data_IF_788202289396
#
_entry.id   IF_788202289396
#
_cell.length_a   1.000
_cell.length_b   1.000
_cell.length_c   1.000
_cell.angle_alpha   90.00
_cell.angle_beta   90.00
_cell.angle_gamma   90.00
#
_symmetry.space_group_name_H-M   'P 1'
#
loop_
_entity.id
_entity.type
_entity.pdbx_description
1 polymer ?
#
# COMPACT_ATOMS: atom_id res chain seq x y z
N UNK A 1 -17.11 -5.74 -19.69
CA UNK A 1 -16.12 -6.36 -18.60
C UNK A 1 -16.58 -7.54 -18.83
N UNK A 2 -15.26 -8.36 -19.10
CA UNK A 2 -15.30 -10.02 -19.04
C UNK A 2 -14.72 -10.24 -17.82
N UNK A 3 -15.49 -11.54 -17.67
CA UNK A 3 -15.26 -11.68 -15.73
C UNK A 3 -13.89 -11.95 -15.42
N UNK A 4 -12.97 -12.37 -16.42
CA UNK A 4 -11.25 -12.39 -16.14
C UNK A 4 -10.77 -10.96 -15.42
N UNK A 5 -11.23 -10.17 -16.20
CA UNK A 5 -10.71 -8.70 -16.25
C UNK A 5 -11.61 -8.12 -14.72
N UNK A 6 -12.61 -8.37 -14.27
CA UNK A 6 -13.33 -8.08 -13.00
C UNK A 6 -12.47 -8.20 -11.83
N UNK A 7 -12.28 -9.91 -12.05
CA UNK A 7 -11.58 -10.36 -11.31
C UNK A 7 -10.13 -10.27 -10.93
N UNK A 8 -9.36 -10.14 -12.33
CA UNK A 8 -8.33 -9.45 -11.79
C UNK A 8 -7.94 -7.78 -11.25
N UNK A 9 -9.07 -7.16 -11.35
CA UNK A 9 -9.07 -5.76 -10.89
C UNK A 9 -9.48 -5.79 -9.08
N UNK A 10 -10.09 -6.99 -9.13
CA UNK A 10 -10.41 -6.96 -7.25
C UNK A 10 -9.12 -7.43 -6.79
N UNK A 11 -8.39 -8.43 -7.39
CA UNK A 11 -7.47 -9.08 -7.00
C UNK A 11 -6.32 -7.89 -6.28
N UNK A 12 -6.04 -7.21 -7.69
CA UNK A 12 -4.94 -5.96 -7.50
C UNK A 12 -5.24 -4.95 -6.46
N UNK A 13 -6.74 -4.09 -6.73
CA UNK A 13 -7.30 -3.33 -5.52
C UNK A 13 -7.27 -4.28 -4.16
N UNK A 14 -7.28 -5.73 -4.06
CA UNK A 14 -6.90 -5.90 -2.35
C UNK A 14 -5.68 -6.10 -2.36
N UNK A 15 -4.74 -6.13 -3.15
CA UNK A 15 -3.18 -5.89 -3.17
C UNK A 15 -2.97 -4.50 -2.19
N UNK A 16 -2.94 -3.49 -3.59
CA UNK A 16 -3.30 -2.43 -3.06
C UNK A 16 -4.09 -1.58 -1.83
N UNK A 17 -4.99 -2.42 -1.05
CA UNK A 17 -5.64 -2.10 -0.32
C UNK A 17 -4.63 -2.02 1.72
N UNK A 18 -3.42 -2.56 0.90
CA UNK A 18 -2.30 -2.94 2.14
C UNK A 18 -2.02 -1.62 1.90
N UNK A 19 -1.74 -0.85 0.54
CA UNK A 19 -0.88 0.48 0.56
C UNK A 19 -1.70 1.48 1.29
N UNK A 20 -2.89 1.16 0.86
CA UNK A 20 -4.32 2.25 1.05
C UNK A 20 -4.34 2.72 3.09
N UNK A 21 -4.01 1.05 3.87
CA UNK A 21 -4.12 0.83 4.71
C UNK A 21 -2.34 1.24 5.43
N UNK A 22 -1.26 1.59 5.38
CA UNK A 22 -0.46 1.76 5.27
C UNK A 22 -0.21 3.59 5.51
N UNK A 23 -0.78 3.96 4.11
CA UNK A 23 -1.09 5.38 3.75
C UNK A 23 -1.80 6.28 4.88
N UNK A 24 -3.11 5.78 5.08
CA UNK A 24 -4.09 5.89 6.23
C UNK A 24 -3.39 5.97 7.73
N UNK A 25 -2.30 5.20 8.00
CA UNK A 25 -1.64 4.95 9.41
C UNK A 25 -1.12 6.49 9.31
N UNK A 26 0.09 6.82 8.10
CA UNK A 26 1.37 7.64 8.17
C UNK A 26 0.63 9.04 8.38
N UNK A 27 -0.66 8.90 6.58
CA UNK A 27 -1.08 10.48 6.52
C UNK A 27 -2.08 10.91 7.59
N UNK A 28 -2.92 10.21 8.09
CA UNK A 28 -4.21 10.45 8.62
C UNK A 28 -4.10 9.95 10.12
N UNK A 29 -3.33 8.97 10.54
CA UNK A 29 -3.48 8.90 11.74
C UNK A 29 -2.42 9.84 12.82
N UNK A 30 -0.68 10.05 12.34
CA UNK A 30 0.70 10.16 12.45
C UNK A 30 0.29 11.74 11.95
N UNK A 31 -0.33 12.40 10.55
CA UNK A 31 -0.14 13.47 10.53
C UNK A 31 1.67 13.51 9.59
N UNK A 32 1.67 12.68 9.06
CA UNK A 32 3.28 12.52 8.71
C UNK A 32 3.00 12.27 7.19
N UNK A 33 3.23 13.21 6.33
CA UNK A 33 3.31 12.86 4.94
C UNK A 33 4.41 11.74 4.38
N UNK A 34 4.01 10.64 4.38
CA UNK A 34 5.46 9.77 3.95
C UNK A 34 5.22 9.43 2.79
N UNK A 35 6.15 9.94 1.71
CA UNK A 35 6.65 9.68 0.39
C UNK A 35 7.20 8.65 0.72
N UNK A 36 7.71 7.69 1.37
CA UNK A 36 8.66 6.34 1.41
C UNK A 36 7.94 5.20 1.20
N UNK A 37 6.56 5.15 1.12
CA UNK A 37 5.71 4.34 0.02
C UNK A 37 5.76 3.60 -0.86
N UNK A 38 6.49 4.42 -1.96
CA UNK A 38 6.47 3.80 -2.93
C UNK A 38 8.08 2.65 -3.02
N UNK A 39 9.16 3.63 -2.10
CA UNK A 39 10.18 3.06 -2.04
C UNK A 39 9.32 1.43 -0.82
N UNK A 40 9.51 1.59 -0.24
CA UNK A 40 9.06 0.29 0.46
C UNK A 40 8.32 -0.81 0.13
N UNK A 41 6.79 -0.56 -0.99
CA UNK A 41 6.15 -1.28 -1.44
C UNK A 41 6.90 -2.05 -2.46
N UNK A 42 8.31 -1.22 -3.47
CA UNK A 42 8.95 -1.87 -4.34
C UNK A 42 10.30 -2.95 -3.60
N UNK A 43 10.45 -2.36 -2.34
CA UNK A 43 11.44 -3.12 -1.10
C UNK A 43 11.09 -4.63 -0.85
N UNK A 44 9.60 -4.51 -0.70
CA UNK A 44 8.53 -5.67 -0.11
C UNK A 44 8.76 -6.65 -0.96
N UNK A 45 9.25 -6.16 -2.20
CA UNK A 45 8.28 -6.95 -3.77
C UNK A 45 10.07 -7.86 -4.11
N UNK A 46 10.74 -6.82 -3.85
CA UNK A 46 12.14 -7.41 -4.38
C UNK A 46 12.99 -8.40 -3.45
N UNK A 47 13.12 -7.89 -1.85
CA UNK A 47 13.39 -8.76 -0.84
C UNK A 47 12.48 -10.33 -1.08
N UNK A 48 11.18 -10.32 -0.80
CA UNK A 48 10.34 -11.44 -1.08
C UNK A 48 10.87 -12.41 -2.29
N UNK A 49 10.99 -11.36 -3.29
CA UNK A 49 11.31 -12.10 -4.86
C UNK A 49 12.14 -12.78 -5.03
N UNK A 50 13.48 -11.94 -4.42
CA UNK A 50 14.89 -12.47 -4.65
C UNK A 50 15.04 -13.71 -3.41
N UNK A 51 14.84 -13.88 -2.06
CA UNK A 51 14.64 -14.93 -1.11
C UNK A 51 13.64 -16.26 -2.28
N UNK A 52 13.13 -15.57 -2.45
CA UNK A 52 12.21 -16.81 -2.77
C UNK A 52 12.58 -17.80 -4.10
N UNK A 53 13.57 -16.66 -5.19
CA UNK A 53 14.62 -17.04 -5.88
C UNK A 53 15.85 -17.77 -5.19
N UNK A 54 16.08 -17.74 -4.00
CA UNK A 54 17.38 -18.24 -3.56
C UNK A 54 16.78 -19.61 -2.85
N UNK A 55 15.85 -20.25 -3.04
CA UNK A 55 14.82 -21.31 -3.30
C UNK A 55 14.56 -20.66 -1.16
N UNK A 56 14.44 -20.29 -0.76
CA UNK A 56 13.43 -20.09 0.74
C UNK A 56 12.29 -20.04 0.49
N UNK A 57 11.44 -20.61 2.00
CA UNK A 57 10.23 -20.54 2.03
C UNK A 57 9.11 -19.33 1.68
N UNK A 58 8.20 -18.91 0.96
CA UNK A 58 8.02 -18.07 0.67
C UNK A 58 7.31 -17.40 1.96
N UNK A 59 6.81 -17.60 2.99
CA UNK A 59 6.31 -17.16 4.24
C UNK A 59 7.52 -16.60 5.17
N UNK A 60 8.81 -17.22 4.90
CA UNK A 60 9.79 -16.57 5.55
C UNK A 60 10.33 -15.17 4.43
N UNK A 61 9.96 -15.83 3.06
CA UNK A 61 10.06 -14.22 2.26
C UNK A 61 9.26 -13.36 2.96
N UNK A 62 8.01 -13.30 3.16
CA UNK A 62 7.19 -12.44 3.11
C UNK A 62 7.69 -12.09 4.72
N UNK A 63 7.83 -12.60 5.83
CA UNK A 63 8.29 -11.68 7.24
C UNK A 63 9.47 -11.11 6.96
N UNK A 64 10.44 -11.33 6.08
CA UNK A 64 11.75 -10.48 5.65
C UNK A 64 11.47 -9.35 5.09
N UNK A 65 10.32 -9.60 4.33
CA UNK A 65 10.21 -8.64 3.51
C UNK A 65 9.09 -7.23 4.21
N UNK A 66 8.49 -7.68 5.46
CA UNK A 66 7.71 -6.80 6.41
C UNK A 66 8.87 -6.50 7.34
N UNK A 67 9.85 -6.55 7.56
CA UNK A 67 10.78 -6.68 8.73
C UNK A 67 11.82 -5.58 7.63
N UNK A 68 11.74 -5.78 6.61
CA UNK A 68 12.79 -4.35 6.00
C UNK A 68 11.91 -3.39 5.59
N UNK A 69 10.77 -3.39 5.18
CA UNK A 69 9.50 -2.45 5.25
C UNK A 69 9.83 -1.70 6.54
N UNK A 70 9.73 -2.54 7.27
CA UNK A 70 9.52 -1.61 9.19
C UNK A 70 10.78 -0.93 9.42
N UNK A 71 12.01 -1.37 8.70
CA UNK A 71 13.48 -0.70 8.37
C UNK A 71 13.37 0.63 8.08
N UNK A 72 12.66 0.65 6.61
CA UNK A 72 12.63 1.37 5.84
C UNK A 72 11.68 2.78 6.66
N UNK A 73 10.72 2.05 7.56
CA UNK A 73 9.57 3.25 7.77
C UNK A 73 10.66 3.82 9.56
N UNK A 74 10.97 3.22 10.14
CA UNK A 74 12.05 3.58 10.78
C UNK A 74 13.24 4.56 10.36
N UNK A 75 13.89 4.07 9.58
CA UNK A 75 14.94 5.35 9.13
C UNK A 75 14.67 6.55 8.42
N UNK A 76 13.36 6.81 7.83
CA UNK A 76 12.38 7.85 7.74
C UNK A 76 12.28 8.26 9.41
N UNK A 77 11.62 8.10 9.85
CA UNK A 77 11.24 8.53 11.81
C UNK A 77 12.66 8.90 12.15
N UNK A 78 13.74 7.96 11.78
CA UNK A 78 15.09 8.56 12.51
C UNK A 78 15.44 9.88 11.47
N UNK A 79 15.78 9.99 10.43
CA UNK A 79 15.79 10.98 10.04
C UNK A 79 15.28 12.39 10.46
N UNK A 80 13.76 12.28 10.34
CA UNK A 80 12.76 13.56 11.21
C UNK A 80 13.44 13.60 12.39
N UNK A 81 13.00 12.44 13.57
CA UNK A 81 13.41 13.13 14.85
C UNK A 81 14.75 13.23 15.58
N UNK A 82 15.39 12.71 14.82
CA UNK A 82 16.86 12.90 15.25
C UNK A 82 17.90 13.67 14.38
N UNK A 83 17.84 13.90 13.33
CA UNK A 83 18.28 15.32 12.86
C UNK A 83 17.20 16.43 12.33
N UNK A 84 16.00 16.36 12.45
CA UNK A 84 15.25 17.45 12.62
C UNK A 84 14.86 18.15 11.12
N UNK A 85 15.20 17.17 10.18
CA UNK A 85 14.72 17.09 8.90
C UNK A 85 13.33 17.48 8.67
N UNK A 86 12.76 18.03 7.90
CA UNK A 86 11.27 18.31 7.88
C UNK A 86 10.77 16.89 6.91
N UNK A 87 9.67 16.64 7.57
CA UNK A 87 9.04 15.03 7.38
C UNK A 87 8.70 14.75 5.82
N UNK A 88 8.30 15.90 5.14
CA UNK A 88 8.42 15.30 3.43
C UNK A 88 9.73 15.46 2.75
N UNK A 89 10.81 16.07 3.18
CA UNK A 89 12.18 15.77 2.53
C UNK A 89 12.64 14.51 3.26
N UNK A 90 12.16 14.25 4.54
CA UNK A 90 12.99 13.28 4.97
C UNK A 90 12.50 11.53 4.24
N UNK A 91 11.32 11.84 3.83
CA UNK A 91 10.59 10.99 3.17
C UNK A 91 10.99 10.72 1.98
N UNK A 92 11.30 11.86 1.23
CA UNK A 92 11.74 12.01 -0.76
C UNK A 92 13.04 11.18 -0.53
N UNK A 93 14.22 12.03 1.30
CA UNK A 93 15.50 11.49 0.51
C UNK A 93 15.44 9.62 1.13
N UNK A 94 14.71 9.40 1.63
CA UNK A 94 14.98 7.56 1.83
C UNK A 94 13.89 6.90 0.94
N UNK A 95 12.77 7.35 0.04
CA UNK A 95 12.22 6.91 -0.91
C UNK A 95 13.67 6.96 -2.18
N UNK A 96 14.37 8.23 -2.15
CA UNK A 96 15.63 7.90 -2.97
C UNK A 96 16.44 7.15 -2.88
N UNK A 97 16.69 7.10 -1.68
CA UNK A 97 18.07 6.04 -0.75
C UNK A 97 17.87 4.34 -1.88
N UNK A 98 16.03 4.03 -1.27
CA UNK A 98 15.73 3.02 -1.21
C UNK A 98 15.61 2.31 -2.88
N UNK A 99 15.42 3.11 -3.63
CA UNK A 99 15.70 2.96 -4.77
C UNK A 99 17.02 2.52 -5.32
N UNK A 100 17.87 3.12 -4.91
CA UNK A 100 19.48 2.28 -5.27
C UNK A 100 19.51 0.94 -4.65
N UNK A 101 19.09 0.99 -3.15
CA UNK A 101 18.76 -0.13 -2.58
C UNK A 101 18.18 -1.56 -3.08
N UNK A 102 16.94 -1.36 -3.33
CA UNK A 102 16.31 -1.60 -4.44
C UNK A 102 16.99 -2.25 -5.80
N UNK A 103 17.34 -1.47 -6.40
CA UNK A 103 18.80 -1.99 -7.81
C UNK A 103 19.59 -2.79 -7.20
N UNK A 104 19.98 -2.69 -6.14
CA UNK A 104 21.30 -3.72 -5.75
C UNK A 104 20.44 -4.82 -5.01
N UNK A 105 19.42 -5.59 -4.67
CA UNK A 105 18.51 -6.34 -4.02
C UNK A 105 18.42 -6.86 -5.31
N UNK A 106 17.82 -6.53 -6.45
CA UNK A 106 17.42 -6.93 -7.47
C UNK A 106 18.95 -7.80 -8.42
N UNK A 107 19.84 -6.77 -8.24
CA UNK A 107 20.86 -6.83 -8.96
C UNK A 107 21.90 -8.39 -8.29
N UNK A 108 21.34 -9.07 -7.16
CA UNK A 108 21.74 -10.05 -6.74
C UNK A 108 21.63 -11.12 -7.65
N UNK A 109 20.54 -10.94 -8.13
CA UNK A 109 20.06 -12.34 -9.61
C UNK A 109 20.37 -11.88 -10.92
N UNK A 110 21.45 -11.07 -11.13
CA UNK A 110 21.95 -10.78 -12.50
C UNK A 110 20.99 -9.24 -13.10
N UNK A 111 19.85 -8.88 -12.70
CA UNK A 111 18.89 -8.01 -13.53
C UNK A 111 18.73 -6.73 -12.83
N UNK A 112 17.25 -6.02 -13.49
CA UNK A 112 16.92 -4.34 -13.10
C UNK A 112 15.61 -5.29 -12.69
N UNK A 113 14.87 -6.38 -13.05
CA UNK A 113 13.79 -7.09 -12.89
C UNK A 113 13.63 -8.65 -12.17
N UNK A 114 13.20 -8.57 -11.35
CA UNK A 114 12.37 -9.68 -10.85
C UNK A 114 11.32 -10.43 -11.28
N UNK A 115 11.56 -11.96 -11.40
CA UNK A 115 10.76 -12.82 -12.44
C UNK A 115 10.55 -13.95 -11.73
N UNK A 116 9.29 -13.92 -11.54
CA UNK A 116 9.06 -15.14 -10.20
C UNK A 116 8.25 -16.45 -11.56
N UNK A 117 8.42 -16.18 -12.81
CA UNK A 117 7.73 -17.48 -13.47
C UNK A 117 8.03 -18.67 -13.14
N UNK A 118 9.49 -19.19 -12.71
CA UNK A 118 9.72 -20.47 -12.78
C UNK A 118 9.82 -20.79 -11.14
N UNK A 119 9.55 -20.13 -10.74
CA UNK A 119 10.03 -20.10 -8.42
C UNK A 119 8.32 -20.36 -7.85
N UNK A 120 8.55 -21.23 -6.79
CA UNK A 120 7.38 -21.85 -6.01
C UNK A 120 6.89 -20.85 -5.47
N UNK A 121 5.66 -19.68 -5.36
CA UNK A 121 5.24 -18.74 -4.49
C UNK A 121 4.42 -19.49 -3.54
N UNK A 122 4.24 -19.02 -2.40
CA UNK A 122 3.29 -18.95 -1.35
C UNK A 122 1.68 -19.69 -1.85
N UNK A 123 1.66 -19.37 -2.59
CA UNK A 123 0.31 -19.81 -3.51
C UNK A 123 0.55 -21.40 -4.30
N UNK A 124 1.45 -21.76 -4.64
CA UNK A 124 1.94 -23.52 -4.78
C UNK A 124 1.24 -24.47 -4.19
N UNK A 125 1.18 -24.35 -2.40
CA UNK A 125 0.60 -25.28 -1.86
C UNK A 125 -0.35 -25.27 -1.94
N UNK A 126 -1.28 -24.20 -2.11
CA UNK A 126 -3.03 -24.12 -2.40
C UNK A 126 -3.25 -24.11 -3.48
N UNK A 127 -2.56 -24.57 -4.65
CA UNK A 127 -2.84 -25.01 -5.90
C UNK A 127 -3.10 -26.13 -6.14
N UNK A 128 -3.83 -27.35 -5.33
CA UNK A 128 -4.07 -28.16 -5.42
C UNK A 128 -5.47 -28.81 -4.29
N UNK A 129 -5.16 -27.92 -2.94
CA UNK A 129 -5.66 -28.15 -1.73
C UNK A 129 -7.09 -28.36 -1.65
N UNK A 130 -7.78 -27.10 -2.61
CA UNK A 130 -8.96 -27.48 -2.24
C UNK A 130 -9.97 -27.13 -3.78
N UNK A 131 -9.40 -27.73 -5.00
CA UNK A 131 -10.05 -27.90 -6.37
C UNK A 131 -10.80 -26.84 -6.65
N UNK A 132 -10.25 -25.65 -6.53
CA UNK A 132 -10.93 -24.61 -6.99
C UNK A 132 -9.91 -23.65 -8.28
N UNK A 133 -10.65 -23.45 -8.97
CA UNK A 133 -9.84 -22.52 -9.82
C UNK A 133 -8.79 -21.64 -9.86
N UNK A 134 -7.68 -21.43 -10.27
CA UNK A 134 -6.68 -20.45 -9.65
C UNK A 134 -7.55 -19.07 -9.53
N UNK A 135 -8.34 -18.45 -10.42
CA UNK A 135 -8.50 -17.43 -10.60
C UNK A 135 -9.61 -16.71 -8.87
N UNK A 136 -10.18 -17.76 -8.03
CA UNK A 136 -10.81 -17.77 -6.88
C UNK A 136 -9.71 -17.61 -6.16
N UNK A 137 -9.01 -18.67 -5.71
CA UNK A 137 -7.42 -19.26 -4.86
C UNK A 137 -6.87 -17.76 -4.66
N UNK A 138 -6.57 -16.92 -5.18
CA UNK A 138 -5.37 -16.20 -5.31
C UNK A 138 -6.17 -14.98 -4.61
N UNK A 139 -7.37 -15.04 -4.94
CA UNK A 139 -8.18 -13.30 -4.40
C UNK A 139 -8.82 -13.65 -2.81
N UNK A 140 -8.62 -15.20 -2.66
CA UNK A 140 -9.57 -15.47 -1.68
C UNK A 140 -7.92 -15.47 -0.33
N UNK A 141 -6.69 -16.23 -1.16
CA UNK A 141 -5.83 -15.76 0.23
C UNK A 141 -5.47 -14.41 -0.02
N UNK A 142 -5.40 -13.69 -0.34
CA UNK A 142 -4.79 -12.30 -0.57
C UNK A 142 -5.39 -11.62 0.16
N UNK A 143 -7.23 -11.91 -0.22
CA UNK A 143 -8.20 -11.29 1.30
C UNK A 143 -8.34 -11.64 2.38
N UNK A 144 -8.12 -12.89 2.30
CA UNK A 144 -7.86 -13.67 4.23
C UNK A 144 -6.54 -13.21 4.98
N UNK A 145 -5.27 -12.76 4.07
CA UNK A 145 -4.36 -12.17 4.49
C UNK A 145 -4.54 -10.41 5.24
N UNK A 146 -5.08 -10.00 3.75
CA UNK A 146 -5.76 -8.65 4.34
C UNK A 146 -6.52 -8.50 5.29
N UNK A 147 -7.56 -9.14 5.56
CA UNK A 147 -8.87 -9.10 6.83
C UNK A 147 -7.68 -9.45 8.20
N UNK A 148 -7.13 -10.47 8.36
CA UNK A 148 -6.57 -10.53 9.01
C UNK A 148 -4.88 -9.23 9.25
N UNK A 149 -4.43 -8.41 8.48
CA UNK A 149 -3.78 -7.41 8.79
C UNK A 149 -4.77 -6.37 8.76
N UNK A 150 -6.04 -6.14 8.42
CA UNK A 150 -6.42 -5.13 8.90
C UNK A 150 -7.41 -5.40 10.05
N UNK A 151 -7.94 -6.45 10.52
CA UNK A 151 -8.40 -6.77 11.84
C UNK A 151 -7.00 -6.70 12.89
N UNK A 152 -5.70 -7.12 12.80
CA UNK A 152 -4.69 -6.49 13.51
C UNK A 152 -4.42 -4.93 13.68
N UNK A 153 -4.65 -4.01 12.93
CA UNK A 153 -4.55 -2.72 12.69
C UNK A 153 -5.43 -2.21 13.56
N UNK A 154 -6.82 -2.64 13.15
CA UNK A 154 -8.21 -2.05 13.77
C UNK A 154 -8.43 -2.27 15.38
N UNK A 155 -7.80 -3.34 15.91
CA UNK A 155 -7.37 -3.84 17.44
C UNK A 155 -6.46 -2.97 17.58
N UNK A 156 -5.42 -2.64 16.65
CA UNK A 156 -4.36 -1.93 17.34
C UNK A 156 -4.65 -0.63 17.54
N UNK A 157 -4.78 0.27 16.73
CA UNK A 157 -5.51 1.67 16.81
C UNK A 157 -7.04 1.96 18.10
N UNK A 158 -7.35 0.73 18.20
CA UNK A 158 -8.35 0.61 19.50
C UNK A 158 -7.50 0.59 21.06
N UNK A 159 -6.17 0.26 21.08
CA UNK A 159 -5.37 -0.06 22.38
C UNK A 159 -5.14 1.10 22.36
N UNK A 160 -4.42 1.31 23.90
CA UNK A 160 -4.25 2.80 24.52
C UNK A 160 -3.14 3.41 23.86
N UNK A 161 -2.10 2.36 23.26
CA UNK A 161 -1.13 3.48 22.00
C UNK A 161 -1.46 3.77 20.90
N UNK A 162 -2.31 2.52 20.12
CA UNK A 162 -3.34 3.41 19.13
C UNK A 162 -4.24 4.92 19.33
N UNK A 163 -5.07 4.67 20.45
CA UNK A 163 -5.66 5.97 21.30
C UNK A 163 -4.60 7.47 21.16
N UNK A 164 -3.56 6.83 22.15
CA UNK A 164 -2.34 7.74 22.14
C UNK A 164 -1.95 8.32 20.73
N UNK A 165 -1.85 7.76 20.04
CA UNK A 165 -1.12 8.18 18.21
C UNK A 165 -2.36 8.53 17.71
N UNK A 166 -3.33 8.47 18.09
CA UNK A 166 -4.37 9.49 17.09
C UNK A 166 -4.58 10.31 17.88
N UNK A 167 -4.81 10.93 19.33
CA UNK A 167 -4.26 11.78 19.78
C UNK A 167 -3.47 12.91 19.66
N UNK A 168 -1.71 12.17 19.54
CA UNK A 168 -0.67 12.60 18.59
C UNK A 168 -1.03 13.51 17.20
N UNK A 169 -1.55 12.57 16.14
CA UNK A 169 -2.02 12.98 15.16
C UNK A 169 -2.60 14.54 14.81
N UNK A 170 -3.48 14.21 16.10
CA UNK A 170 -4.92 15.74 16.26
C UNK A 170 -4.02 16.51 16.82
N UNK A 171 -3.05 16.56 17.54
CA UNK A 171 -2.25 17.81 18.29
C UNK A 171 -1.00 17.21 19.24
N UNK A 172 -0.18 17.78 18.60
CA UNK A 172 1.36 16.92 19.23
C UNK A 172 1.49 17.82 20.58
N UNK A 173 1.58 18.72 20.27
CA UNK A 173 1.64 19.71 21.59
C UNK A 173 0.67 18.98 22.70
N UNK A 174 -0.10 19.00 22.70
CA UNK A 174 -1.29 18.35 23.70
C UNK A 174 -0.83 17.33 24.14
N UNK A 175 -0.87 16.39 22.95
CA UNK A 175 0.13 14.79 23.51
C UNK A 175 1.01 14.70 25.14
N UNK A 176 2.26 15.65 24.26
CA UNK A 176 3.71 15.50 24.86
C UNK A 176 2.93 16.29 25.79
N UNK A 177 1.76 17.33 26.78
CA UNK A 177 1.70 17.80 27.70
C UNK A 177 1.01 16.75 28.60
N UNK A 178 0.46 15.83 28.12
CA UNK A 178 0.05 14.79 28.73
C UNK A 178 0.73 13.53 29.20
N UNK A 179 1.97 13.69 29.04
CA UNK A 179 3.23 13.34 29.26
C UNK A 179 3.38 11.64 28.34
N UNK A 180 2.87 11.94 26.73
CA UNK A 180 2.98 10.85 26.18
C UNK A 180 4.46 10.88 25.21
N UNK A 181 5.04 10.48 25.06
CA UNK A 181 6.28 10.00 24.27
C UNK A 181 6.04 9.81 22.96
N UNK A 182 6.12 11.58 22.21
CA UNK A 182 5.38 11.84 20.63
C UNK A 182 6.59 10.86 20.10
N UNK A 183 7.82 11.06 20.41
CA UNK A 183 9.32 10.38 19.41
C UNK A 183 8.36 8.50 19.41
N UNK A 184 8.12 7.92 20.25
CA UNK A 184 8.39 6.44 20.12
C UNK A 184 7.20 6.34 19.57
N UNK A 185 6.01 7.24 19.10
CA UNK A 185 4.56 6.75 19.01
C UNK A 185 5.02 7.03 17.31
N UNK A 186 5.68 7.53 16.64
CA UNK A 186 6.07 8.47 15.60
C UNK A 186 7.05 7.04 14.94
N UNK A 187 8.18 6.72 15.39
CA UNK A 187 8.92 5.65 15.25
C UNK A 187 8.26 4.51 14.52
N UNK A 188 7.18 3.62 15.87
CA UNK A 188 6.67 2.76 16.09
C UNK A 188 5.53 3.01 14.72
N UNK A 189 4.88 4.28 14.57
CA UNK A 189 3.74 4.19 13.55
C UNK A 189 4.13 4.17 12.30
N UNK A 190 5.31 5.09 12.12
CA UNK A 190 6.03 5.00 10.55
C UNK A 190 6.69 3.40 10.05
N UNK A 191 7.34 3.12 11.07
CA UNK A 191 7.74 1.43 11.13
C UNK A 191 6.88 0.42 10.25
N UNK A 192 5.48 0.59 11.32
CA UNK A 192 4.08 0.14 11.01
C UNK A 192 3.68 0.05 9.76
N UNK A 193 3.43 1.61 9.44
CA UNK A 193 2.90 2.21 8.29
C UNK A 193 3.53 1.25 6.84
N UNK A 194 4.97 0.86 6.90
CA UNK A 194 6.03 0.71 5.74
C UNK A 194 6.19 -0.60 5.63
N UNK A 195 5.59 -1.01 6.93
CA UNK A 195 5.91 -3.00 6.80
C UNK A 195 4.38 -3.21 6.58
N UNK A 196 3.66 -2.80 6.98
CA UNK A 196 1.86 -3.17 5.55
C UNK A 196 2.07 -2.69 3.90
N UNK A 197 2.66 -1.82 3.91
CA UNK A 197 3.17 -1.56 2.82
C UNK A 197 3.88 -2.56 1.85
N UNK A 198 4.95 -2.74 2.64
CA UNK A 198 6.23 -3.85 2.24
C UNK A 198 5.71 -5.27 2.40
N UNK A 199 4.54 -5.54 2.70
CA UNK A 199 3.66 -6.85 2.60
C UNK A 199 2.73 -6.88 1.58
N UNK A 200 2.49 -5.71 1.28
CA UNK A 200 1.37 -5.66 0.13
C UNK A 200 2.40 -5.61 -0.95
N UNK A 201 3.70 -5.55 -0.89
CA UNK A 201 4.69 -5.32 -2.40
C UNK A 201 5.03 -6.89 -2.29
N UNK A 202 5.04 -7.53 -1.16
CA UNK A 202 5.46 -9.21 -1.11
C UNK A 202 4.47 -10.02 -1.66
N UNK A 203 3.23 -9.55 -1.48
CA UNK A 203 1.97 -10.38 -2.28
C UNK A 203 1.61 -10.19 -3.52
N UNK A 204 2.38 -8.30 -4.04
CA UNK A 204 2.07 -8.10 -5.57
C UNK A 204 3.11 -8.94 -6.39
N UNK A 205 4.55 -9.57 -6.25
CA UNK A 205 5.17 -10.19 -6.85
C UNK A 205 5.02 -11.62 -6.85
N UNK A 206 4.37 -12.12 -5.91
CA UNK A 206 3.74 -13.26 -5.92
C UNK A 206 2.44 -13.46 -6.55
N UNK A 207 1.69 -12.77 -7.24
CA UNK A 207 0.31 -12.42 -8.20
C UNK A 207 1.11 -12.15 -9.64
N UNK A 208 1.66 -11.20 -9.58
CA UNK A 208 1.88 -10.39 -10.42
C UNK A 208 3.05 -11.11 -11.50
N UNK A 209 3.89 -12.12 -10.92
CA UNK A 209 4.89 -12.70 -11.24
C UNK A 209 6.32 -11.87 -11.50
N UNK A 210 6.16 -11.15 -12.27
CA UNK A 210 7.51 -10.34 -12.60
C UNK A 210 7.13 -8.86 -11.93
N UNK A 211 8.46 -8.34 -10.94
CA UNK A 211 8.44 -6.60 -10.57
C UNK A 211 9.66 -6.04 -11.50
N UNK A 212 9.67 -4.85 -11.68
CA UNK A 212 10.62 -4.14 -12.29
C UNK A 212 10.88 -3.26 -11.32
N UNK A 213 11.87 -2.25 -11.37
CA UNK A 213 12.10 -0.83 -10.87
C UNK A 213 11.19 0.03 -10.90
N UNK A 214 10.46 0.17 -11.75
CA UNK A 214 9.42 1.32 -11.68
C UNK A 214 8.08 0.47 -11.22
N UNK A 215 8.16 -0.62 -10.67
CA UNK A 215 6.58 -0.94 -10.18
C UNK A 215 6.19 -0.50 -9.09
N UNK A 216 7.15 0.39 -8.64
CA UNK A 216 6.55 1.07 -7.26
C UNK A 216 6.40 2.41 -7.23
N UNK A 217 6.24 3.22 -8.72
CA UNK A 217 6.24 4.51 -8.87
C UNK A 217 4.78 4.85 -8.52
N UNK A 218 4.38 5.61 -8.05
CA UNK A 218 3.13 6.23 -7.99
C UNK A 218 1.98 5.44 -7.17
N UNK A 219 2.57 4.65 -5.88
CA UNK A 219 1.75 3.69 -5.30
C UNK A 219 1.31 4.58 -4.45
N UNK A 220 1.80 5.88 -3.86
CA UNK A 220 1.62 6.70 -3.23
C UNK A 220 0.30 7.56 -3.59
N UNK A 221 0.28 7.68 -4.74
CA UNK A 221 -1.04 8.46 -5.51
C UNK A 221 -2.62 7.78 -5.39
N UNK A 222 -2.25 6.30 -5.54
CA UNK A 222 -3.11 5.25 -5.61
C UNK A 222 -3.37 5.39 -4.03
N UNK A 223 -3.05 5.12 -3.24
CA UNK A 223 -2.68 5.03 -1.83
C UNK A 223 -3.67 5.80 -1.06
N UNK A 224 -2.82 7.32 -1.36
CA UNK A 224 -3.76 8.52 -1.04
C UNK A 224 -5.48 8.42 -1.59
N UNK A 225 -5.64 8.38 -2.99
CA UNK A 225 -6.33 8.22 -3.78
C UNK A 225 -7.31 6.97 -3.16
N UNK A 226 -7.42 6.00 -2.93
CA UNK A 226 -7.88 4.84 -2.31
C UNK A 226 -8.18 5.37 -0.96
N UNK A 227 -7.63 5.87 -0.14
CA UNK A 227 -8.39 6.69 1.42
C UNK A 227 -9.21 7.67 1.29
N UNK A 228 -9.07 8.51 0.17
CA UNK A 228 -9.96 9.92 0.04
C UNK A 228 -11.56 9.45 -0.36
N UNK A 229 -11.22 8.23 -1.11
CA UNK A 229 -13.08 8.07 -2.05
C UNK A 229 -13.24 6.73 -0.82
N UNK A 230 -12.70 5.90 -0.38
CA UNK A 230 -13.00 5.38 0.93
C UNK A 230 -14.14 5.97 2.16
N UNK A 231 -13.24 7.44 2.41
CA UNK A 231 -13.68 8.25 3.64
C UNK A 231 -14.96 9.11 3.49
N UNK A 232 -15.04 9.82 1.72
CA UNK A 232 -16.12 9.87 1.11
C UNK A 232 -17.24 9.03 1.02
N UNK A 233 -16.72 7.88 0.34
CA UNK A 233 -18.22 6.78 0.68
C UNK A 233 -18.89 6.63 2.07
N UNK A 234 -17.94 6.54 3.13
CA UNK A 234 -18.45 5.96 4.23
C UNK A 234 -17.89 7.21 5.46
N UNK A 235 -19.13 8.41 5.64
CA UNK A 235 -18.94 9.34 6.24
C UNK A 235 -19.35 8.70 7.40
N UNK A 236 -18.48 7.90 8.38
CA UNK A 236 -18.51 7.20 9.46
C UNK A 236 -17.20 7.64 10.70
N UNK A 237 -17.24 7.97 11.85
CA UNK A 237 -16.54 8.20 12.86
C UNK A 237 -15.80 7.08 13.28
N UNK A 238 -16.44 6.00 13.23
CA UNK A 238 -16.00 4.42 13.74
C UNK A 238 -14.90 4.06 12.81
N UNK A 239 -13.72 3.51 13.87
CA UNK A 239 -12.18 3.00 12.72
C UNK A 239 -12.25 2.03 12.31
N UNK A 240 -13.47 1.01 12.49
CA UNK A 240 -13.62 -0.06 12.09
C UNK A 240 -14.15 0.41 10.61
N UNK A 241 -15.10 1.32 10.48
CA UNK A 241 -16.01 1.79 9.31
C UNK A 241 -14.64 2.35 8.04
N UNK A 242 -13.85 3.00 8.82
CA UNK A 242 -12.56 3.79 8.12
C UNK A 242 -11.69 2.71 7.49
N UNK A 243 -11.31 1.56 8.59
CA UNK A 243 -10.53 0.53 7.69
C UNK A 243 -10.94 -0.04 6.67
N UNK A 244 -13.02 -0.89 6.68
CA UNK A 244 -13.26 -1.30 5.94
C UNK A 244 -13.72 -0.17 4.78
N UNK A 245 -13.51 1.00 4.57
CA UNK A 245 -14.02 2.27 3.66
C UNK A 245 -12.50 2.47 2.80
N UNK A 246 -11.37 1.99 3.47
CA UNK A 246 -9.89 2.21 3.05
C UNK A 246 -9.99 1.04 1.93
N UNK A 247 -10.34 -0.45 2.23
CA UNK A 247 -10.60 -1.19 1.63
C UNK A 247 -11.19 -1.11 0.38
N UNK A 248 -12.26 -1.07 0.76
CA UNK A 248 -13.45 -0.75 -0.28
C UNK A 248 -13.00 0.49 -1.43
N UNK A 249 -12.57 1.67 -0.93
CA UNK A 249 -11.65 2.87 -1.59
C UNK A 249 -10.90 1.93 -2.66
N UNK A 250 -9.76 1.23 -2.30
CA UNK A 250 -8.77 0.63 -2.71
C UNK A 250 -9.04 -0.11 -4.05
N UNK A 251 -10.34 -1.26 -3.64
CA UNK A 251 -11.31 -2.03 -4.92
C UNK A 251 -11.73 -1.01 -6.04
N UNK A 252 -12.52 -0.03 -5.16
CA UNK A 252 -13.57 0.63 -6.05
C UNK A 252 -12.22 1.48 -6.90
N UNK A 253 -11.21 1.99 -6.22
CA UNK A 253 -10.46 2.87 -7.15
C UNK A 253 -9.48 1.75 -8.48
N UNK A 254 -9.46 0.73 -8.05
CA UNK A 254 -8.54 -0.56 -9.33
C UNK A 254 -9.79 -0.61 -10.26
N UNK A 255 -10.98 -0.48 -9.66
CA UNK A 255 -12.45 -1.19 -10.88
C UNK A 255 -12.25 -0.08 -11.81
N UNK A 256 -12.36 1.56 -10.76
CA UNK A 256 -12.63 2.45 -11.98
C UNK A 256 -11.51 2.40 -12.96
N UNK A 257 -10.61 2.52 -12.50
CA UNK A 257 -8.86 2.65 -13.63
C UNK A 257 -9.05 1.49 -14.51
N UNK A 258 -9.86 0.41 -13.91
CA UNK A 258 -10.11 -1.07 -15.11
C UNK A 258 -11.08 -0.22 -16.13
N UNK A 259 -11.90 0.11 -15.76
CA UNK A 259 -13.32 0.56 -16.77
C UNK A 259 -13.04 1.72 -17.32
N UNK A 260 -11.98 2.79 -17.09
CA UNK A 260 -11.40 3.56 -18.11
C UNK A 260 -10.89 2.72 -18.80
N UNK A 261 -9.90 1.91 -19.08
CA UNK A 261 -8.81 1.05 -19.90
C UNK A 261 -9.81 0.76 -20.76
N UNK A 262 -10.88 0.06 -20.57
CA UNK A 262 -12.13 -0.62 -21.60
C UNK A 262 -13.09 0.73 -22.38
N UNK A 263 -13.21 1.24 -21.57
CA UNK A 263 -13.57 2.30 -22.45
C UNK A 263 -13.17 3.57 -23.31
N UNK A 264 -11.19 3.49 -23.71
CA UNK A 264 -10.42 3.53 -24.60
C UNK A 264 -10.71 2.67 -25.91
N UNK A 265 -11.51 2.13 -26.14
CA UNK A 265 -12.19 1.19 -27.24
C UNK A 265 -12.75 2.50 -28.72
N UNK A 266 -12.06 3.25 -28.60
CA UNK A 266 -12.29 4.20 -29.38
C UNK A 266 -11.22 4.94 -29.93
N UNK A 267 -9.80 4.78 -30.10
CA UNK A 267 -9.26 4.69 -30.53
C UNK A 267 -7.91 5.57 -29.99
N UNK A 268 -7.55 5.14 -28.70
CA UNK A 268 -6.04 5.99 -28.85
C UNK A 268 -5.15 5.05 -28.61
N UNK A 269 -3.81 4.52 -29.68
CA UNK A 269 -2.94 3.70 -29.45
C UNK A 269 -1.51 4.10 -28.32
N UNK A 270 -1.48 3.02 -27.60
CA UNK A 270 0.04 2.42 -26.30
C UNK A 270 -0.16 3.05 -25.28
N UNK A 271 -0.45 2.04 -24.43
CA UNK A 271 0.02 1.96 -23.04
C UNK A 271 1.10 3.26 -22.18
N UNK A 272 1.46 4.24 -23.04
CA UNK A 272 2.07 5.22 -22.62
C UNK A 272 0.70 6.14 -22.27
N UNK A 273 -0.35 6.52 -22.63
CA UNK A 273 -1.38 7.46 -22.30
C UNK A 273 -2.24 7.11 -20.73
N UNK A 274 -1.83 5.55 -20.33
CA UNK A 274 -2.35 4.77 -19.22
C UNK A 274 -1.88 5.97 -18.13
N UNK A 275 -0.76 6.74 -17.42
CA UNK A 275 -0.91 7.82 -16.76
C UNK A 275 -1.16 8.69 -16.70
N UNK A 276 -1.87 9.11 -18.21
CA UNK A 276 -2.51 10.59 -18.31
C UNK A 276 -3.78 10.88 -18.02
N UNK A 277 -4.45 9.43 -18.18
CA UNK A 277 -5.66 8.90 -18.50
C UNK A 277 -6.13 8.47 -16.71
N UNK A 278 -5.45 7.98 -15.96
CA UNK A 278 -5.05 7.28 -14.85
C UNK A 278 -5.30 8.78 -13.96
N UNK A 279 -4.38 10.02 -14.45
CA UNK A 279 -4.04 10.89 -13.58
C UNK A 279 -5.63 11.71 -13.89
N UNK A 280 -6.34 11.76 -15.23
CA UNK A 280 -7.58 12.57 -15.59
C UNK A 280 -8.43 11.96 -15.10
N UNK A 281 -8.64 10.78 -14.86
CA UNK A 281 -9.89 9.95 -14.30
C UNK A 281 -9.75 10.14 -12.41
N UNK A 282 -8.89 10.33 -11.81
CA UNK A 282 -8.76 10.63 -10.47
C UNK A 282 -8.72 11.90 -10.55
N UNK A 283 -8.41 12.85 -11.38
CA UNK A 283 -8.58 14.37 -11.25
C UNK A 283 -10.38 14.53 -11.44
N UNK A 284 -11.00 13.79 -12.03
CA UNK A 284 -12.46 14.08 -12.43
C UNK A 284 -12.96 13.15 -11.02
N UNK A 285 -12.77 11.90 -10.46
CA UNK A 285 -13.04 11.52 -9.61
C UNK A 285 -13.47 12.45 -7.77
N UNK A 286 -11.95 13.34 -7.92
CA UNK A 286 -11.79 14.04 -6.84
C UNK A 286 -12.43 15.19 -7.36
N UNK A 287 -12.49 15.54 -8.40
CA UNK A 287 -13.48 17.51 -8.81
C UNK A 287 -14.89 17.05 -8.47
N UNK A 288 -15.25 16.12 -8.93
CA UNK A 288 -16.88 15.76 -8.92
C UNK A 288 -17.54 15.88 -7.80
N UNK A 289 -17.20 15.10 -6.72
CA UNK A 289 -17.85 15.10 -5.36
C UNK A 289 -17.72 16.44 -4.57
N UNK A 290 -16.24 17.19 -5.00
CA UNK A 290 -16.15 18.54 -4.22
C UNK A 290 -17.28 19.53 -5.07
N UNK A 291 -17.41 19.43 -6.14
CA UNK A 291 -18.65 20.33 -7.07
C UNK A 291 -19.84 20.00 -6.40
N UNK A 292 -20.46 18.60 -6.34
CA UNK A 292 -21.97 18.12 -6.06
C UNK A 292 -21.72 18.61 -4.71
N UNK A 293 -20.84 18.66 -3.19
CA UNK A 293 -20.65 18.86 -2.18
C UNK A 293 -21.12 20.60 -2.08
N UNK A 294 -20.67 21.53 -3.09
CA UNK A 294 -21.58 22.99 -2.93
C UNK A 294 -22.49 23.15 -3.08
N UNK A 295 -23.33 22.27 -3.91
CA UNK A 295 -24.26 22.55 -4.47
C UNK A 295 -25.38 21.91 -3.20
N UNK A 296 -25.35 21.38 -2.14
CA UNK A 296 -26.38 21.22 -1.17
C UNK A 296 -25.92 22.24 0.23
N UNK A 297 -24.99 23.33 0.00
CA UNK A 297 -24.95 24.54 0.63
C UNK A 297 -25.38 26.00 0.16
N UNK A 298 -26.01 25.94 -1.29
CA UNK A 298 -26.56 26.78 -1.48
C UNK A 298 -28.20 26.71 -2.05
#
# INVERSE_FOLDING_TARGET
MNIFAFSGAVELGLIYAFVALGVYLSFRVLDFPDLTVDGSFLLGSCVCGVLILLGFNAWTAMACAFCAGMAAGLLTALLNLHFGILNLLASILTMSALYTINLRIMGIMGGSNVNLALADTALTPFYGAFGLPDIFVRPLFVGSVLLIVAFSIWRFLESEIGLAMRAMGANPRMATAQGVHTSALIYFGMGLSNACVALGGSLYIQTAIATDITGGTGTIVFGLAAVIIGETLFRTRNIFWIIISCIVGSVLYRVAVQFAFEAQGIGINTSTDLQLITALLVALTLIVPRYLGRRKHD
#
